data_IF_696359909394
#
_entry.id   IF_696359909394
#
_cell.length_a   1.000
_cell.length_b   1.000
_cell.length_c   1.000
_cell.angle_alpha   90.00
_cell.angle_beta   90.00
_cell.angle_gamma   90.00
#
_symmetry.space_group_name_H-M   'P 1'
#
loop_
_entity.id
_entity.type
_entity.pdbx_description
1 polymer ?
#
# COMPACT_ATOMS: atom_id res chain seq x y z
N UNK A 1 28.18 -9.30 0.78
CA UNK A 1 26.91 -8.96 0.44
C UNK A 1 26.48 -7.96 1.55
N UNK A 2 26.22 -7.06 1.78
CA UNK A 2 25.75 -6.20 2.63
C UNK A 2 24.13 -6.42 2.71
N UNK A 3 23.63 -6.96 3.68
CA UNK A 3 21.74 -6.77 3.46
C UNK A 3 21.30 -5.89 4.42
N UNK A 4 22.07 -4.74 4.20
CA UNK A 4 21.82 -3.53 5.13
C UNK A 4 20.96 -2.75 4.97
N UNK A 5 20.24 -2.42 3.53
CA UNK A 5 19.06 -1.48 3.30
C UNK A 5 17.87 -2.30 2.53
N UNK A 6 17.78 -3.23 3.17
CA UNK A 6 16.01 -3.55 2.93
C UNK A 6 15.22 -3.11 3.50
N UNK A 7 13.91 -3.15 3.27
CA UNK A 7 12.82 -2.61 4.07
C UNK A 7 11.90 -3.17 3.31
N UNK A 8 10.29 -3.62 4.97
CA UNK A 8 9.40 -3.70 4.17
C UNK A 8 8.45 -2.94 4.53
N UNK A 9 7.03 -2.64 3.97
CA UNK A 9 5.91 -2.20 4.37
C UNK A 9 4.75 -3.04 3.54
N UNK A 10 3.99 -3.26 5.01
CA UNK A 10 2.90 -3.85 5.24
C UNK A 10 1.67 -3.18 4.40
N UNK A 11 0.77 -3.95 3.82
CA UNK A 11 -0.69 -3.03 3.48
C UNK A 11 -1.67 -2.82 4.67
N UNK A 12 -0.91 -2.29 5.77
CA UNK A 12 -2.23 -2.19 6.98
C UNK A 12 -3.12 -1.21 6.37
N UNK A 13 -3.89 -0.98 7.32
CA UNK A 13 -4.91 0.37 6.87
C UNK A 13 -4.30 1.39 7.10
N UNK A 14 -3.28 2.07 8.36
CA UNK A 14 -2.53 2.71 8.34
C UNK A 14 -1.16 3.19 7.06
N UNK A 15 -1.30 2.51 6.55
CA UNK A 15 -0.01 2.25 5.52
C UNK A 15 -0.54 2.44 4.22
N UNK A 16 -1.98 2.61 3.59
CA UNK A 16 -2.81 2.50 2.60
C UNK A 16 -3.39 3.67 2.07
N UNK A 17 -3.89 4.32 1.32
CA UNK A 17 -4.69 5.21 0.68
C UNK A 17 -5.37 4.80 0.01
N UNK A 18 -7.06 4.72 -0.01
CA UNK A 18 -7.83 4.00 -1.28
C UNK A 18 -8.50 5.36 -1.97
N UNK A 19 -8.18 5.47 -3.45
CA UNK A 19 -9.20 5.95 -4.32
C UNK A 19 -8.28 7.59 -4.94
N UNK A 20 -7.56 7.97 -4.26
CA UNK A 20 -6.83 9.36 -4.27
C UNK A 20 -5.76 9.16 -3.97
N UNK A 21 -4.53 10.15 -3.90
CA UNK A 21 -3.18 10.23 -3.89
C UNK A 21 -3.62 11.55 -2.34
N UNK A 22 -2.74 11.76 -0.94
CA UNK A 22 -2.77 13.22 -0.25
C UNK A 22 -1.70 13.03 -0.66
N UNK A 23 -1.13 14.68 -0.87
CA UNK A 23 0.09 15.03 -0.98
C UNK A 23 0.40 15.68 -0.43
N UNK A 24 -0.49 15.70 1.06
CA UNK A 24 0.07 16.27 2.03
C UNK A 24 0.29 15.46 3.04
N UNK A 25 0.14 13.82 3.21
CA UNK A 25 0.58 13.43 4.01
C UNK A 25 1.91 12.14 4.15
N UNK A 26 1.70 12.27 5.28
CA UNK A 26 3.31 12.46 6.13
C UNK A 26 3.91 10.68 5.36
N UNK A 27 5.46 10.66 4.90
CA UNK A 27 5.57 9.19 4.27
C UNK A 27 5.38 8.03 5.63
N UNK A 28 5.39 6.84 5.06
CA UNK A 28 5.08 5.92 6.19
C UNK A 28 6.45 4.87 6.49
N UNK A 29 7.49 5.29 5.13
CA UNK A 29 8.68 5.31 5.03
C UNK A 29 9.96 6.37 4.56
N UNK A 30 10.77 6.62 5.53
CA UNK A 30 11.93 7.37 4.50
C UNK A 30 12.98 6.28 4.14
N UNK A 31 13.71 6.66 3.16
CA UNK A 31 14.76 5.49 2.40
C UNK A 31 16.00 6.40 2.18
N UNK A 32 16.84 5.68 2.22
CA UNK A 32 17.92 6.57 1.32
C UNK A 32 18.14 5.66 0.01
N UNK A 33 18.60 7.17 -1.16
CA UNK A 33 18.97 6.13 -2.13
C UNK A 33 20.18 4.63 -2.35
N UNK A 34 19.19 3.89 -3.41
CA UNK A 34 19.87 2.47 -3.41
C UNK A 34 19.54 1.46 -2.58
N UNK A 35 18.46 2.06 -1.24
CA UNK A 35 17.65 0.97 -0.72
C UNK A 35 16.75 0.04 -1.63
N UNK A 36 16.28 -0.97 -1.00
CA UNK A 36 15.42 -1.97 -1.67
C UNK A 36 14.21 -2.22 -0.58
N UNK A 37 13.08 -1.76 -1.21
CA UNK A 37 11.79 -2.17 -0.35
C UNK A 37 10.83 -2.88 -0.94
N UNK A 38 10.27 -4.19 -0.28
CA UNK A 38 9.62 -4.90 -0.17
C UNK A 38 7.85 -4.22 -0.14
N UNK A 39 7.01 -3.76 -0.96
CA UNK A 39 5.57 -3.14 -0.59
C UNK A 39 5.12 -3.91 -1.09
N UNK A 40 3.90 -4.57 -0.08
CA UNK A 40 2.70 -5.36 0.12
C UNK A 40 1.86 -4.70 -0.58
N UNK A 41 0.77 -5.35 -1.59
CA UNK A 41 -0.45 -4.27 -2.21
C UNK A 41 -1.83 -5.78 -1.94
N UNK A 42 -2.40 -4.74 -2.08
CA UNK A 42 -3.69 -5.38 -1.58
C UNK A 42 -4.46 -5.50 -2.99
N UNK A 43 -5.73 -6.39 -3.71
CA UNK A 43 -6.48 -6.08 -4.56
C UNK A 43 -7.35 -4.91 -3.89
N UNK A 44 -7.72 -4.17 -5.03
CA UNK A 44 -8.97 -3.34 -4.84
C UNK A 44 -10.20 -3.37 -3.92
N UNK A 45 -10.98 -3.11 -3.14
CA UNK A 45 -11.85 -3.94 -2.19
C UNK A 45 -13.41 -3.63 -3.33
N UNK A 46 -13.96 -4.67 -3.33
CA UNK A 46 -15.23 -4.32 -4.03
C UNK A 46 -16.61 -4.31 -2.98
N UNK A 47 -17.66 -4.15 -3.22
CA UNK A 47 -18.70 -3.88 -2.22
C UNK A 47 -18.83 -5.61 -1.90
N UNK A 48 -19.06 -5.99 -0.23
CA UNK A 48 -19.23 -7.43 -0.27
C UNK A 48 -18.04 -7.87 -0.69
N UNK A 49 -17.10 -7.02 -0.05
CA UNK A 49 -15.56 -8.00 -0.82
C UNK A 49 -15.17 -9.57 -0.63
N UNK A 50 -15.79 -9.76 0.84
CA UNK A 50 -15.20 -11.26 1.02
C UNK A 50 -16.18 -12.19 -0.08
N UNK A 51 -17.75 -11.67 -0.08
CA UNK A 51 -18.63 -12.59 -1.04
C UNK A 51 -18.37 -12.88 -2.21
N UNK A 52 -17.86 -11.42 -2.47
CA UNK A 52 -17.18 -11.31 -4.34
C UNK A 52 -16.03 -11.89 -4.50
N UNK A 53 -15.15 -12.17 -3.78
CA UNK A 53 -14.17 -13.61 -3.92
C UNK A 53 -14.74 -14.92 -4.01
N UNK A 54 -15.39 -15.03 -2.60
CA UNK A 54 -15.83 -16.37 -2.22
C UNK A 54 -16.79 -16.69 -3.58
N UNK A 55 -17.38 -15.77 -3.90
CA UNK A 55 -18.47 -16.19 -5.30
C UNK A 55 -17.74 -16.68 -6.19
N UNK A 56 -16.54 -16.09 -6.26
CA UNK A 56 -15.66 -16.20 -7.72
C UNK A 56 -14.56 -17.55 -7.75
N UNK A 57 -14.58 -18.13 -6.38
CA UNK A 57 -14.01 -19.35 -6.00
C UNK A 57 -12.74 -19.41 -5.27
N UNK A 58 -12.78 -17.88 -4.47
CA UNK A 58 -11.47 -18.23 -3.83
C UNK A 58 -12.00 -18.56 -2.44
N UNK A 59 -11.43 -19.99 -1.91
CA UNK A 59 -12.02 -19.98 -0.25
C UNK A 59 -11.41 -18.78 0.35
N UNK A 60 -12.34 -18.92 1.46
CA UNK A 60 -12.27 -17.84 2.43
C UNK A 60 -10.94 -18.09 3.51
N UNK A 61 -10.37 -19.28 3.91
CA UNK A 61 -9.02 -18.98 4.16
C UNK A 61 -7.38 -19.05 3.45
N UNK A 62 -7.87 -18.49 1.72
CA UNK A 62 -7.18 -18.15 1.08
C UNK A 62 -7.25 -16.32 1.11
N UNK A 63 -8.20 -15.97 1.62
CA UNK A 63 -8.12 -14.46 2.06
C UNK A 63 -7.48 -13.65 2.79
N UNK A 64 -6.60 -12.76 1.91
CA UNK A 64 -5.55 -12.21 3.05
C UNK A 64 -6.13 -11.40 3.85
N UNK A 65 -5.96 -11.43 5.35
CA UNK A 65 -6.02 -10.79 6.26
C UNK A 65 -5.91 -9.03 6.09
N UNK A 66 -5.47 -8.49 5.50
CA UNK A 66 -5.07 -6.87 5.20
C UNK A 66 -5.77 -6.72 4.45
N UNK A 67 -6.09 -7.21 3.25
CA UNK A 67 -6.91 -6.76 2.00
C UNK A 67 -8.58 -6.79 2.67
N UNK A 68 -8.82 -7.43 3.45
CA UNK A 68 -9.99 -7.40 4.32
C UNK A 68 -10.32 -6.47 5.06
N UNK A 69 -8.86 -6.12 6.26
CA UNK A 69 -8.68 -4.70 6.82
C UNK A 69 -9.07 -3.63 6.34
N UNK A 70 -8.44 -3.60 4.75
CA UNK A 70 -8.31 -2.41 4.37
C UNK A 70 -9.73 -2.46 3.79
N UNK A 71 -10.86 -2.89 3.31
CA UNK A 71 -12.01 -3.32 2.93
C UNK A 71 -12.93 -2.93 4.13
N UNK A 72 -12.27 -3.18 4.78
CA UNK A 72 -13.88 -2.76 6.10
C UNK A 72 -12.91 -1.45 6.85
N UNK A 73 -12.16 -0.61 6.90
CA UNK A 73 -11.28 0.48 7.43
C UNK A 73 -11.31 1.51 6.82
N UNK A 74 -10.58 1.14 5.76
CA UNK A 74 -10.04 2.12 4.83
C UNK A 74 -11.15 3.11 4.21
N UNK A 75 -11.35 4.37 4.13
CA UNK A 75 -12.13 5.07 3.71
C UNK A 75 -11.72 4.94 2.10
N UNK A 76 -12.71 5.02 1.17
CA UNK A 76 -12.58 5.58 -0.13
C UNK A 76 -12.71 7.20 -0.31
N UNK A 77 -11.90 7.67 -1.11
CA UNK A 77 -11.72 9.27 -0.57
C UNK A 77 -11.50 10.11 -2.07
N UNK A 78 -11.72 8.92 -3.38
CA UNK A 78 -11.50 9.73 -4.83
C UNK A 78 -11.94 9.07 -5.80
N UNK A 79 -11.88 9.14 -7.13
CA UNK A 79 -12.65 8.77 -8.36
C UNK A 79 -11.85 7.17 -8.44
N UNK A 80 -10.51 7.18 -8.11
CA UNK A 80 -9.58 6.17 -8.90
C UNK A 80 -10.06 4.81 -7.71
N UNK A 81 -10.12 3.93 -8.32
CA UNK A 81 -10.80 2.23 -7.81
C UNK A 81 -9.52 1.91 -6.92
N UNK A 82 -7.90 2.12 -6.89
CA UNK A 82 -6.77 1.10 -6.38
C UNK A 82 -6.98 2.35 -5.02
N UNK A 83 -6.29 1.11 -4.01
CA UNK A 83 -5.52 1.31 -2.95
C UNK A 83 -3.92 1.11 -2.81
N UNK A 84 -3.26 2.13 -2.21
CA UNK A 84 -1.76 2.04 -2.68
C UNK A 84 -1.01 2.48 -1.70
N UNK A 85 -0.21 1.57 -1.09
CA UNK A 85 0.53 0.93 0.04
C UNK A 85 1.54 2.60 0.25
N UNK A 86 1.77 3.47 1.04
CA UNK A 86 2.47 4.51 0.72
C UNK A 86 1.97 5.72 1.71
N UNK A 87 2.80 7.20 1.39
CA UNK A 87 3.87 7.23 0.68
C UNK A 87 5.18 6.84 0.99
N UNK A 88 6.16 6.34 0.32
CA UNK A 88 7.55 6.57 1.10
C UNK A 88 8.01 7.50 0.42
N UNK A 89 9.13 8.50 1.20
CA UNK A 89 10.28 9.32 0.96
C UNK A 89 11.52 8.72 0.79
N UNK A 90 12.44 9.34 -0.13
CA UNK A 90 14.41 9.53 -0.14
C UNK A 90 14.29 10.29 0.16
N UNK A 91 15.47 10.52 1.07
CA UNK A 91 15.94 11.36 1.58
C UNK A 91 16.68 12.07 0.61
N UNK A 92 16.33 12.63 -0.41
CA UNK A 92 17.40 13.62 -1.22
C UNK A 92 17.83 15.20 -0.46
N UNK A 93 18.67 15.45 -0.72
CA UNK A 93 18.83 17.16 -0.38
C UNK A 93 18.24 18.13 -1.92
N UNK A 94 17.26 18.78 -1.44
CA UNK A 94 17.00 19.76 -2.80
C UNK A 94 17.72 20.44 -3.47
N UNK A 95 17.86 20.76 -4.97
CA UNK A 95 16.61 20.75 -5.57
C UNK A 95 16.12 19.77 -6.85
N UNK A 96 15.65 19.19 -7.11
CA UNK A 96 14.89 18.18 -8.15
C UNK A 96 15.91 16.82 -8.31
N UNK A 97 15.71 16.09 -6.87
CA UNK A 97 15.79 14.53 -7.40
C UNK A 97 15.24 13.88 -8.45
N UNK A 98 15.25 13.38 -9.44
CA UNK A 98 14.64 11.96 -10.40
C UNK A 98 14.72 10.63 -9.65
N UNK A 99 13.56 10.17 -8.80
CA UNK A 99 13.10 9.14 -8.37
C UNK A 99 13.61 7.93 -9.85
N UNK A 100 14.42 7.03 -9.47
CA UNK A 100 14.78 5.64 -10.46
C UNK A 100 14.76 4.60 -9.40
#
# INVERSE_FOLDING_TARGET
MSSENTHRVESTPENVDWGAFDPDRDPVLEVSPGATVEIETVTPPRPAHRETLTSAGVDEDDILADELAVAETVAHTGPGPHVVTGPSLSRAPPPATCWR
#
